data_IF_840450134611
#
_entry.id   IF_840450134611
#
_cell.length_a   1.000
_cell.length_b   1.000
_cell.length_c   1.000
_cell.angle_alpha   90.00
_cell.angle_beta   90.00
_cell.angle_gamma   90.00
#
_symmetry.space_group_name_H-M   'P 1'
#
loop_
_entity.id
_entity.type
_entity.pdbx_description
1 polymer ?
#
# COMPACT_ATOMS: atom_id res chain seq x y z
N UNK A 1 15.73 -16.73 7.75
CA UNK A 1 17.03 -15.71 8.66
C UNK A 1 16.30 -14.83 9.76
N UNK A 2 15.79 -13.51 9.29
CA UNK A 2 15.24 -12.64 10.19
C UNK A 2 13.73 -12.83 10.78
N UNK A 3 12.98 -13.49 10.47
CA UNK A 3 12.13 -14.01 11.47
C UNK A 3 12.35 -15.23 12.72
N UNK A 4 12.97 -16.40 12.00
CA UNK A 4 13.90 -16.90 13.01
C UNK A 4 14.54 -15.92 14.11
N UNK A 5 15.46 -15.34 13.69
CA UNK A 5 16.19 -14.70 14.51
C UNK A 5 15.74 -13.48 15.85
N UNK A 6 14.26 -13.05 15.26
CA UNK A 6 13.29 -12.56 15.92
C UNK A 6 12.43 -13.52 16.36
N UNK A 7 12.82 -14.90 16.66
CA UNK A 7 11.51 -15.81 17.57
C UNK A 7 10.35 -16.15 16.77
N UNK A 8 10.25 -15.41 15.20
CA UNK A 8 8.35 -16.09 15.53
C UNK A 8 8.71 -17.33 14.70
N UNK A 9 8.37 -18.57 15.43
CA UNK A 9 8.29 -19.58 14.85
C UNK A 9 6.48 -20.27 14.31
N UNK A 10 6.02 -18.83 13.97
CA UNK A 10 4.57 -19.57 13.06
C UNK A 10 4.87 -18.65 11.71
N UNK A 11 5.94 -18.62 11.32
CA UNK A 11 5.76 -18.02 10.31
C UNK A 11 6.48 -19.10 9.01
N UNK A 12 5.80 -19.40 7.93
CA UNK A 12 6.29 -20.13 6.88
C UNK A 12 6.48 -19.07 5.62
N UNK A 13 8.09 -19.39 5.82
CA UNK A 13 8.86 -18.40 4.14
C UNK A 13 8.11 -18.82 2.62
N UNK A 14 8.02 -17.97 1.92
CA UNK A 14 7.46 -18.27 0.64
C UNK A 14 7.82 -17.83 -0.23
N UNK A 15 8.70 -17.74 -1.33
CA UNK A 15 9.43 -17.24 -2.71
C UNK A 15 8.71 -17.34 -3.41
N UNK A 16 8.16 -16.31 -4.36
CA UNK A 16 7.32 -16.59 -5.50
C UNK A 16 6.80 -15.01 -6.36
N UNK A 17 5.94 -15.35 -7.07
CA UNK A 17 5.77 -14.07 -7.90
C UNK A 17 4.75 -13.29 -7.03
N UNK A 18 4.13 -12.41 -6.01
CA UNK A 18 3.11 -12.06 -4.98
C UNK A 18 1.69 -11.62 -6.24
N UNK A 19 1.92 -11.13 -7.73
CA UNK A 19 1.62 -10.80 -8.13
C UNK A 19 0.37 -11.70 -8.67
N UNK A 20 0.73 -13.09 -8.27
CA UNK A 20 -0.46 -14.35 -8.70
C UNK A 20 -0.24 -15.17 -7.92
N UNK A 21 -0.31 -14.93 -6.54
CA UNK A 21 -0.53 -15.59 -5.41
C UNK A 21 -2.09 -15.81 -4.93
N UNK A 22 -3.02 -15.08 -5.83
CA UNK A 22 -4.34 -15.07 -5.63
C UNK A 22 -4.96 -16.76 -6.78
N UNK A 23 -3.71 -16.69 -7.79
CA UNK A 23 -3.92 -18.12 -8.48
C UNK A 23 -4.25 -19.35 -7.45
N UNK A 24 -3.55 -19.48 -6.65
CA UNK A 24 -3.38 -20.87 -5.69
C UNK A 24 -4.19 -20.43 -4.36
N UNK A 25 -4.05 -19.41 -3.89
CA UNK A 25 -4.75 -18.66 -2.44
C UNK A 25 -5.50 -17.72 -2.80
N UNK A 26 -7.03 -17.75 -3.33
CA UNK A 26 -8.38 -17.38 -3.94
C UNK A 26 -8.56 -17.27 -2.02
N UNK A 27 -9.15 -15.90 -2.22
CA UNK A 27 -9.88 -15.89 -0.55
C UNK A 27 -9.51 -16.55 0.29
N UNK A 28 -7.96 -16.87 0.39
CA UNK A 28 -8.04 -17.92 1.56
C UNK A 28 -7.33 -16.89 3.29
N UNK A 29 -6.97 -15.88 3.07
CA UNK A 29 -6.36 -14.98 4.09
C UNK A 29 -7.68 -14.15 4.88
N UNK A 30 -7.61 -13.83 6.26
CA UNK A 30 -8.35 -13.20 6.85
C UNK A 30 -7.58 -11.86 7.25
N UNK A 31 -6.36 -11.83 7.10
CA UNK A 31 -5.43 -10.23 6.86
C UNK A 31 -4.16 -10.49 5.95
N UNK A 32 -3.84 -9.67 4.76
CA UNK A 32 -2.94 -9.07 4.42
C UNK A 32 -2.25 -8.17 4.69
N UNK A 33 -1.23 -7.96 4.69
CA UNK A 33 -0.11 -7.25 4.58
C UNK A 33 1.07 -7.16 2.95
N UNK A 34 0.47 -6.09 2.27
CA UNK A 34 1.27 -5.38 1.34
C UNK A 34 2.03 -4.09 1.34
N UNK A 35 3.57 -4.78 1.77
CA UNK A 35 4.44 -3.94 1.99
C UNK A 35 4.69 -3.66 0.07
N UNK A 36 5.09 -2.80 -0.98
CA UNK A 36 5.20 -3.07 -1.94
C UNK A 36 5.83 -2.21 -2.46
N UNK A 37 6.70 -2.57 -3.13
CA UNK A 37 7.99 -2.05 -3.50
C UNK A 37 7.52 -1.18 -4.49
N UNK A 38 8.10 0.13 -4.47
CA UNK A 38 7.76 1.35 -4.80
C UNK A 38 9.23 2.36 -5.17
N UNK A 39 8.97 3.31 -5.25
CA UNK A 39 10.47 4.47 -6.10
C UNK A 39 11.12 5.26 -4.56
N UNK A 40 10.34 4.82 -3.55
CA UNK A 40 11.24 5.18 -2.58
C UNK A 40 11.46 6.16 -1.66
N UNK A 41 10.63 7.64 -2.25
CA UNK A 41 10.85 8.73 -2.25
C UNK A 41 10.84 9.32 -0.63
N UNK A 42 9.86 8.52 0.56
CA UNK A 42 9.94 8.98 1.59
C UNK A 42 11.15 8.46 2.23
N UNK A 43 13.03 8.00 1.87
CA UNK A 43 14.04 7.65 1.93
C UNK A 43 15.22 8.79 1.22
N UNK A 44 14.36 9.67 0.74
CA UNK A 44 15.65 10.60 0.13
C UNK A 44 16.38 11.61 1.67
N UNK A 45 17.63 11.65 1.53
CA UNK A 45 18.01 12.62 2.37
C UNK A 45 18.93 13.24 1.40
N UNK A 46 18.77 14.45 1.84
CA UNK A 46 19.30 16.01 1.50
C UNK A 46 20.75 15.96 0.93
N UNK A 47 21.48 15.41 2.43
CA UNK A 47 23.13 15.08 2.46
C UNK A 47 23.38 14.23 1.62
N UNK A 48 22.37 13.20 1.75
CA UNK A 48 23.41 11.84 0.38
C UNK A 48 22.15 11.96 -1.03
N UNK A 49 22.88 11.89 -1.70
CA UNK A 49 22.89 12.28 -3.40
C UNK A 49 22.59 10.28 -3.70
N UNK A 50 23.49 9.82 -3.12
CA UNK A 50 22.96 8.36 -3.58
C UNK A 50 21.77 7.70 -3.26
N UNK A 51 20.76 8.43 -2.11
CA UNK A 51 19.87 8.21 -2.36
C UNK A 51 18.34 8.36 -3.19
N UNK A 52 18.74 9.43 -4.04
CA UNK A 52 18.32 9.67 -5.38
C UNK A 52 18.47 8.63 -6.73
N UNK A 53 19.61 8.08 -7.00
CA UNK A 53 20.59 7.42 -7.71
C UNK A 53 19.59 6.91 -8.77
N UNK A 54 18.83 5.64 -8.46
CA UNK A 54 17.81 5.49 -9.18
C UNK A 54 16.36 5.81 -9.25
N UNK A 55 16.35 7.15 -8.62
CA UNK A 55 14.61 7.70 -9.02
C UNK A 55 14.90 8.19 -10.30
N UNK A 56 13.29 7.84 -10.67
CA UNK A 56 13.04 8.67 -12.31
C UNK A 56 11.67 8.44 -12.34
N UNK A 57 10.93 9.64 -13.05
CA UNK A 57 9.41 8.89 -13.64
C UNK A 57 9.42 7.73 -14.13
N UNK A 58 9.65 6.88 -14.87
CA UNK A 58 10.08 5.93 -15.24
C UNK A 58 10.14 4.75 -14.49
N UNK A 59 10.71 4.87 -13.30
CA UNK A 59 10.83 4.10 -12.00
C UNK A 59 9.42 4.57 -11.42
N UNK A 60 8.73 5.26 -10.92
CA UNK A 60 7.47 5.68 -10.85
C UNK A 60 6.46 4.67 -11.62
N UNK A 61 6.26 4.74 -12.98
CA UNK A 61 5.55 4.21 -13.95
C UNK A 61 5.45 2.68 -14.08
N UNK A 62 7.24 2.43 -13.73
CA UNK A 62 7.24 0.82 -13.26
C UNK A 62 6.45 0.38 -11.99
N UNK A 63 6.91 1.13 -10.56
CA UNK A 63 6.77 0.23 -9.63
C UNK A 63 4.84 0.48 -9.47
N UNK A 64 4.36 1.85 -10.07
CA UNK A 64 2.98 1.36 -10.41
C UNK A 64 2.04 0.26 -10.87
N UNK A 65 2.89 0.05 -11.94
CA UNK A 65 2.39 -1.12 -13.07
C UNK A 65 2.27 -2.62 -12.29
N UNK A 66 3.49 -2.46 -10.97
CA UNK A 66 3.86 -3.94 -10.36
C UNK A 66 2.74 -4.03 -9.11
N UNK A 67 2.84 -2.76 -8.56
CA UNK A 67 2.20 -2.52 -7.08
C UNK A 67 0.56 -2.84 -7.47
N UNK A 68 -0.39 -2.48 -9.01
CA UNK A 68 -1.65 -2.25 -9.35
C UNK A 68 -1.83 -3.98 -9.45
N UNK A 69 -0.60 -4.65 -9.99
CA UNK A 69 -1.28 -5.97 -10.09
C UNK A 69 -0.90 -6.99 -8.68
N UNK A 70 0.61 -6.60 -7.64
CA UNK A 70 0.26 -7.04 -6.15
C UNK A 70 -1.19 -6.79 -5.56
N UNK A 71 -1.16 -5.46 -5.21
CA UNK A 71 -2.96 -5.08 -4.85
C UNK A 71 -3.71 -6.22 -5.66
N UNK A 72 -4.22 -6.54 -6.95
CA UNK A 72 -5.26 -6.67 -6.89
C UNK A 72 -5.24 -8.26 -6.60
N UNK A 73 -4.12 -9.34 -6.63
CA UNK A 73 -3.47 -10.57 -6.33
C UNK A 73 -4.28 -10.28 -4.76
N UNK A 74 -3.62 -8.87 -4.01
CA UNK A 74 -3.84 -9.28 -2.36
C UNK A 74 -5.19 -9.38 -2.22
N UNK A 75 -5.97 -8.63 -2.85
CA UNK A 75 -7.45 -8.24 -2.74
C UNK A 75 -7.98 -9.94 -3.19
N UNK A 76 -7.55 -10.16 -4.23
CA UNK A 76 -8.42 -11.62 -4.44
C UNK A 76 -7.88 -12.39 -3.85
N UNK A 77 -6.75 -12.53 -3.16
CA UNK A 77 -6.29 -13.68 -1.77
C UNK A 77 -6.82 -13.52 -0.80
N UNK A 78 -7.83 -12.71 -0.61
CA UNK A 78 -8.37 -11.52 1.11
C UNK A 78 -9.40 -12.03 1.04
N UNK A 79 -9.98 -12.65 2.01
CA UNK A 79 -11.59 -13.37 2.19
C UNK A 79 -12.47 -12.58 2.12
N UNK A 80 -13.92 -12.17 1.89
CA UNK A 80 -14.93 -11.60 2.49
C UNK A 80 -14.65 -11.10 4.08
N UNK A 81 -14.64 -10.02 4.26
CA UNK A 81 -14.79 -9.85 5.68
C UNK A 81 -13.54 -9.30 6.27
N UNK A 82 -12.33 -9.52 5.63
CA UNK A 82 -10.61 -9.60 5.91
C UNK A 82 -10.33 -8.43 5.57
N UNK A 83 -9.24 -7.91 6.14
CA UNK A 83 -8.57 -6.50 6.22
C UNK A 83 -7.00 -6.37 4.95
N UNK A 84 -6.71 -5.69 5.01
CA UNK A 84 -5.57 -5.87 3.62
C UNK A 84 -5.27 -4.46 4.37
N UNK A 85 -3.73 -3.93 4.64
CA UNK A 85 -3.03 -3.00 4.80
C UNK A 85 -2.22 -2.86 3.37
N UNK A 86 -1.82 -1.52 2.66
CA UNK A 86 -1.49 -1.34 1.45
C UNK A 86 -0.27 -0.82 2.15
N UNK A 87 1.00 -0.53 1.71
CA UNK A 87 1.74 0.58 2.34
C UNK A 87 3.18 0.60 1.14
N UNK A 88 3.50 1.79 1.49
CA UNK A 88 4.97 2.31 0.28
C UNK A 88 5.45 3.16 1.19
N UNK A 89 7.10 3.23 0.88
CA UNK A 89 8.07 4.37 1.47
C UNK A 89 7.98 5.23 -0.15
N UNK A 90 6.89 5.45 -0.74
CA UNK A 90 6.97 7.13 -1.42
C UNK A 90 5.77 8.30 -1.33
N UNK A 91 6.00 8.98 -1.77
CA UNK A 91 5.21 10.13 -1.89
C UNK A 91 4.30 10.65 -3.20
N UNK A 92 4.95 9.22 -4.47
CA UNK A 92 4.29 9.66 -5.60
C UNK A 92 3.00 8.83 -5.71
N UNK A 93 1.90 10.24 -5.62
CA UNK A 93 0.67 9.96 -5.99
C UNK A 93 -0.02 8.93 -6.86
N UNK A 94 0.58 8.66 -8.50
CA UNK A 94 0.54 7.72 -9.00
C UNK A 94 0.32 6.16 -8.33
N UNK A 95 1.93 5.71 -7.58
CA UNK A 95 1.76 4.93 -6.54
C UNK A 95 1.07 4.74 -5.38
N UNK A 96 0.44 5.63 -4.91
CA UNK A 96 -0.31 5.68 -3.62
C UNK A 96 -2.34 5.82 -4.16
N UNK A 97 -2.14 7.14 -4.50
CA UNK A 97 -3.60 7.53 -4.35
C UNK A 97 -3.91 6.87 -6.13
N UNK A 98 -3.43 6.69 -6.59
CA UNK A 98 -3.67 6.58 -8.65
C UNK A 98 -3.67 5.13 -8.14
N UNK A 99 -2.87 4.09 -7.15
CA UNK A 99 -3.32 2.62 -7.25
C UNK A 99 -4.19 2.25 -6.27
N UNK A 100 -4.49 3.27 -5.16
CA UNK A 100 -6.30 2.85 -4.57
C UNK A 100 -7.23 3.25 -5.42
N UNK A 101 -7.38 4.25 -6.27
CA UNK A 101 -8.17 5.02 -7.10
C UNK A 101 -8.45 3.73 -8.53
N UNK A 102 -7.81 2.61 -8.83
CA UNK A 102 -7.73 2.06 -9.79
C UNK A 102 -8.37 0.52 -8.98
N UNK A 103 -7.76 0.62 -8.04
CA UNK A 103 -8.27 -0.64 -7.27
C UNK A 103 -9.92 -0.53 -7.14
N UNK A 104 -10.65 0.59 -6.57
CA UNK A 104 -11.98 1.12 -6.07
C UNK A 104 -12.46 0.84 -7.70
N UNK A 105 -12.10 1.11 -8.88
CA UNK A 105 -12.50 1.44 -9.62
C UNK A 105 -12.19 -0.51 -10.99
N UNK A 106 -11.55 -1.10 -10.43
CA UNK A 106 -11.57 -2.46 -10.46
C UNK A 106 -12.71 -3.33 -9.71
N UNK A 107 -12.91 -3.26 -8.47
CA UNK A 107 -13.64 -4.40 -7.54
C UNK A 107 -14.90 -3.53 -7.13
N UNK A 108 -15.19 -2.02 -7.23
CA UNK A 108 -15.83 -1.67 -6.91
C UNK A 108 -16.61 -1.23 -5.59
N UNK A 109 -17.96 -1.79 -5.41
CA UNK A 109 -18.41 -2.22 -3.76
C UNK A 109 -17.77 -3.21 -2.89
N UNK A 110 -17.06 -4.04 -4.04
CA UNK A 110 -16.77 -5.30 -3.65
C UNK A 110 -15.18 -4.91 -2.15
N UNK A 111 -14.93 -3.63 -2.33
CA UNK A 111 -13.88 -3.60 -1.21
C UNK A 111 -14.17 -1.78 -0.76
N UNK A 112 -13.81 -1.68 0.28
CA UNK A 112 -13.63 -0.23 0.92
C UNK A 112 -12.67 0.26 1.78
N UNK A 113 -12.05 1.28 1.64
CA UNK A 113 -11.17 1.99 1.95
C UNK A 113 -11.42 2.65 3.10
N UNK A 114 -11.48 2.44 4.36
CA UNK A 114 -11.85 2.82 5.95
C UNK A 114 -10.37 3.10 6.50
N UNK A 115 -10.32 4.19 7.32
CA UNK A 115 -9.43 4.68 7.99
C UNK A 115 -8.27 4.06 8.37
N UNK A 116 -7.41 4.31 8.30
CA UNK A 116 -5.64 3.22 8.40
C UNK A 116 -5.56 3.22 9.87
N UNK A 117 -6.23 4.01 11.06
CA UNK A 117 -6.44 3.69 12.46
C UNK A 117 -4.59 4.29 12.80
N UNK A 118 -4.31 4.70 12.31
CA UNK A 118 -3.03 6.12 12.65
C UNK A 118 -3.42 6.83 14.19
N UNK A 119 -2.26 7.04 14.67
CA UNK A 119 -2.45 7.86 16.17
C UNK A 119 -2.78 9.37 15.32
N UNK A 120 -3.99 9.40 16.58
CA UNK A 120 -4.66 10.86 16.00
C UNK A 120 -3.99 11.84 17.48
N UNK A 121 -3.32 11.23 18.01
CA UNK A 121 -2.40 12.17 19.48
C UNK A 121 -0.91 11.45 19.20
N UNK A 122 -0.42 12.62 19.78
CA UNK A 122 1.17 12.81 19.92
C UNK A 122 2.02 12.31 19.04
N UNK A 123 3.16 12.23 18.92
CA UNK A 123 4.46 13.04 18.12
C UNK A 123 3.85 12.72 16.74
N UNK A 124 3.64 11.34 16.25
CA UNK A 124 3.31 11.30 15.12
C UNK A 124 2.07 12.29 14.49
N UNK A 125 1.60 12.26 15.00
CA UNK A 125 0.16 12.73 14.47
C UNK A 125 0.19 14.21 13.76
N UNK A 126 1.67 14.87 14.04
CA UNK A 126 1.54 16.22 13.60
C UNK A 126 2.14 15.99 12.32
N UNK A 127 2.46 14.62 11.86
CA UNK A 127 3.28 14.03 10.62
C UNK A 127 2.09 13.60 9.84
N UNK A 128 1.01 13.15 10.42
CA UNK A 128 0.29 12.98 9.55
C UNK A 128 -0.69 13.41 8.38
N UNK A 129 -0.82 13.21 7.21
CA UNK A 129 -1.70 13.69 6.64
C UNK A 129 -2.86 12.54 5.86
N UNK A 130 -4.44 13.20 5.39
CA UNK A 130 -4.67 12.33 4.61
C UNK A 130 -4.22 12.42 3.33
N UNK A 131 -4.69 11.44 2.69
CA UNK A 131 -4.89 10.96 1.23
C UNK A 131 -5.03 12.17 0.66
N UNK A 132 -4.28 12.33 -0.78
CA UNK A 132 -4.40 13.68 -1.76
C UNK A 132 -5.95 13.70 -1.90
N UNK A 133 -6.59 14.68 -2.36
CA UNK A 133 -8.07 14.77 -3.11
C UNK A 133 -7.77 14.29 -4.85
N UNK A 134 -6.90 15.64 -5.11
CA UNK A 134 -6.22 15.28 -6.78
C UNK A 134 -4.69 15.43 -6.86
N UNK A 135 -4.30 15.09 -8.11
CA UNK A 135 -3.02 15.15 -8.23
C UNK A 135 -3.38 15.33 -10.40
N UNK A 136 -2.45 16.28 -10.38
CA UNK A 136 -2.31 17.08 -11.73
C UNK A 136 -3.68 17.34 -12.76
N UNK A 137 -4.71 17.87 -11.98
CA UNK A 137 -5.77 17.61 -12.93
C UNK A 137 -6.94 16.75 -12.37
N UNK A 138 -6.53 15.59 -11.90
CA UNK A 138 -7.60 14.82 -12.05
C UNK A 138 -7.48 14.61 -10.38
N UNK A 139 -8.99 14.93 -10.38
CA UNK A 139 -9.70 14.09 -8.63
C UNK A 139 -9.70 12.34 -8.59
N UNK A 140 -9.62 12.28 -7.12
CA UNK A 140 -9.69 10.76 -6.68
C UNK A 140 -10.64 10.43 -6.29
N UNK A 141 -11.22 9.64 -6.25
CA UNK A 141 -12.55 8.99 -5.20
C UNK A 141 -12.51 9.79 -3.73
N UNK A 142 -13.17 10.07 -3.58
CA UNK A 142 -13.48 10.45 -1.61
C UNK A 142 -12.90 9.53 -0.89
N UNK A 143 -13.25 8.37 -0.83
CA UNK A 143 -12.79 7.10 -0.29
C UNK A 143 -11.29 7.27 -0.24
N UNK A 144 -10.15 7.66 -1.19
CA UNK A 144 -8.73 7.63 -1.39
C UNK A 144 -8.61 8.63 0.09
N UNK A 145 -8.90 9.27 0.10
CA UNK A 145 -8.43 10.15 1.69
C UNK A 145 -8.45 9.81 3.11
N UNK A 146 -8.96 8.65 3.38
CA UNK A 146 -9.30 7.26 4.26
C UNK A 146 -7.77 7.04 4.38
N UNK A 147 -6.77 6.67 3.01
CA UNK A 147 -5.28 6.65 3.27
C UNK A 147 -4.69 7.74 4.01
N UNK A 148 -3.50 7.34 4.50
CA UNK A 148 -2.51 8.47 5.44
C UNK A 148 -1.12 8.49 4.90
N UNK A 149 -0.34 9.70 4.51
CA UNK A 149 0.98 10.18 4.57
C UNK A 149 1.29 10.53 5.61
N UNK A 150 2.21 9.93 6.02
CA UNK A 150 3.45 10.49 6.72
C UNK A 150 4.45 11.14 6.49
N UNK A 151 4.59 11.90 6.70
CA UNK A 151 5.55 13.06 6.58
C UNK A 151 6.98 12.64 6.96
N UNK A 152 8.39 12.25 6.62
CA UNK A 152 9.47 13.00 7.48
C UNK A 152 9.33 13.81 8.51
N UNK A 153 9.85 14.01 9.94
CA UNK A 153 10.38 14.41 10.60
C UNK A 153 11.57 14.50 11.48
N UNK A 154 12.46 13.71 11.18
CA UNK A 154 13.71 13.43 11.49
C UNK A 154 13.68 11.86 12.84
N UNK A 155 12.53 11.78 13.07
CA UNK A 155 12.71 10.36 13.65
C UNK A 155 11.70 9.25 12.50
N UNK A 156 11.01 10.13 11.79
CA UNK A 156 10.08 9.20 10.48
C UNK A 156 10.57 9.09 9.69
N UNK A 157 10.69 8.20 8.48
CA UNK A 157 10.95 8.09 7.25
C UNK A 157 9.16 8.73 6.69
N UNK A 158 9.48 9.05 5.46
CA UNK A 158 8.29 9.14 4.54
C UNK A 158 7.31 7.91 3.85
N UNK A 159 6.00 7.49 4.25
CA UNK A 159 5.28 6.44 4.81
C UNK A 159 3.98 6.87 3.66
N UNK A 160 3.43 6.06 3.23
CA UNK A 160 1.97 5.90 2.75
C UNK A 160 1.60 4.56 3.22
N UNK A 161 0.01 4.77 3.86
CA UNK A 161 -0.95 3.59 4.26
C UNK A 161 -2.32 4.08 3.93
N UNK A 162 -2.55 2.44 3.36
CA UNK A 162 -4.50 2.61 3.44
C UNK A 162 -4.67 1.29 3.96
N UNK A 163 -5.70 1.30 4.70
CA UNK A 163 -6.85 0.18 5.02
C UNK A 163 -8.26 -0.16 4.45
N UNK A 164 -7.85 -1.61 3.80
CA UNK A 164 -8.84 -1.78 2.39
C UNK A 164 -9.45 -3.15 3.64
N UNK A 165 -10.94 -2.89 3.25
CA UNK A 165 -11.46 -4.18 3.97
C UNK A 165 -12.55 -4.98 2.42
N UNK A 166 -12.29 -5.96 2.74
CA UNK A 166 -12.95 -7.02 1.42
C UNK A 166 -14.30 -6.99 1.83
N UNK A 167 -15.64 -6.66 1.52
CA UNK A 167 -17.22 -6.31 2.15
C UNK A 167 -17.65 -7.64 1.15
N UNK A 168 -17.38 -7.94 -0.22
CA UNK A 168 -18.05 -8.95 -0.77
C UNK A 168 -16.89 -9.82 -1.66
N UNK A 169 -17.40 -11.44 -2.13
CA UNK A 169 -16.84 -12.23 -3.01
C UNK A 169 -16.31 -11.28 -4.25
N UNK A 170 -14.92 -11.29 -4.45
CA UNK A 170 -14.44 -10.96 -5.63
C UNK A 170 -14.15 -11.88 -6.57
N UNK A 171 -14.97 -13.02 -6.29
CA UNK A 171 -14.37 -14.63 -7.40
C UNK A 171 -16.15 -14.59 -7.87
N UNK A 172 -15.99 -14.31 -9.33
CA UNK A 172 -17.21 -14.43 -10.03
C UNK A 172 -17.48 -16.44 -10.30
N UNK A 173 -19.01 -16.82 -9.81
CA UNK A 173 -19.54 -17.95 -10.48
C UNK A 173 -19.27 -17.90 -11.89
#
# INVERSE_FOLDING_TARGET
>A
ANMEAQGATCVTAWIGDGARVWQAETEAFDRVLLDAPCSTEGRFLADDPETTRYWSRRKIKEMRTKQRRLLFSAVMALKPGGTLVYSTCTFAPEENEGTLAKALKTFGDAIEIVDAGLPGTGPVAASVMPGLAEWNGRAFPEAVRRSRRVLPDGLLEGFFVARIVKRESTVRE
#
